data_IF_926611374027
#
_entry.id   IF_926611374027
#
_cell.length_a   1.000
_cell.length_b   1.000
_cell.length_c   1.000
_cell.angle_alpha   90.00
_cell.angle_beta   90.00
_cell.angle_gamma   90.00
#
_symmetry.space_group_name_H-M   'P 1'
#
loop_
_entity.id
_entity.type
_entity.pdbx_description
1 polymer ?
#
# COMPACT_ATOMS: atom_id res chain seq x y z
N UNK A 1 9.68 10.15 27.20
CA UNK A 1 8.87 10.09 25.70
C UNK A 1 8.08 9.50 25.60
N UNK A 2 6.78 9.41 24.74
CA UNK A 2 5.80 8.98 25.40
C UNK A 2 5.28 7.76 24.72
N UNK A 3 6.31 7.22 23.37
CA UNK A 3 6.65 6.19 22.64
C UNK A 3 5.47 6.13 21.56
N UNK A 4 5.26 7.43 21.14
CA UNK A 4 3.80 7.81 19.56
C UNK A 4 4.82 7.93 18.71
N UNK A 5 4.46 6.90 17.28
CA UNK A 5 5.28 6.65 16.40
C UNK A 5 5.09 8.51 15.51
N UNK A 6 7.18 8.62 15.01
CA UNK A 6 7.21 9.63 14.63
C UNK A 6 6.91 9.58 12.77
N UNK A 7 6.96 8.90 12.38
CA UNK A 7 6.95 8.82 11.05
C UNK A 7 5.67 8.14 10.68
N UNK A 8 5.09 9.22 9.30
CA UNK A 8 3.62 9.11 9.03
C UNK A 8 3.89 9.90 7.58
N UNK A 9 2.77 9.67 6.58
CA UNK A 9 2.14 10.33 5.60
C UNK A 9 1.70 11.82 6.00
N UNK A 10 1.73 12.92 5.18
CA UNK A 10 1.27 14.16 5.25
C UNK A 10 0.23 14.75 4.09
N UNK A 11 -0.65 15.32 4.60
CA UNK A 11 -1.62 16.47 3.22
C UNK A 11 -1.91 15.83 1.96
N UNK A 12 -1.03 15.66 0.78
CA UNK A 12 -1.99 15.12 -0.11
C UNK A 12 -2.36 13.45 -0.03
N UNK A 13 -0.91 13.05 0.63
CA UNK A 13 -1.34 11.22 0.49
C UNK A 13 -2.70 11.15 1.53
N UNK A 14 -2.89 11.63 2.90
CA UNK A 14 -3.82 11.48 3.50
C UNK A 14 -5.07 11.91 2.35
N UNK A 15 -5.86 12.85 1.97
CA UNK A 15 -6.71 12.90 0.60
C UNK A 15 -6.58 11.68 -0.16
N UNK A 16 -5.32 12.00 -0.89
CA UNK A 16 -5.50 10.74 -2.07
C UNK A 16 -5.96 9.36 -1.62
N UNK A 17 -5.37 8.94 0.06
CA UNK A 17 -5.76 7.72 0.44
C UNK A 17 -7.50 7.71 0.91
N UNK A 18 -8.00 9.04 1.19
CA UNK A 18 -9.44 8.99 1.18
C UNK A 18 -10.07 8.65 -0.03
N UNK A 19 -9.83 9.71 -0.57
CA UNK A 19 -10.16 9.09 -2.19
C UNK A 19 -10.37 7.76 -2.70
N UNK A 20 -8.85 7.40 -2.85
CA UNK A 20 -8.76 6.01 -2.99
C UNK A 20 -9.75 5.18 -2.31
N UNK A 21 -9.88 5.02 -1.09
CA UNK A 21 -10.79 4.34 -0.41
C UNK A 21 -12.21 4.63 -0.24
N UNK A 22 -12.80 5.53 -0.35
CA UNK A 22 -14.09 5.90 -0.48
C UNK A 22 -15.11 4.85 -0.94
N UNK A 23 -16.37 5.04 -1.05
CA UNK A 23 -16.83 3.90 -1.70
C UNK A 23 -17.46 3.78 -3.16
N UNK A 24 -17.19 5.17 -3.73
CA UNK A 24 -17.63 4.95 -5.21
C UNK A 24 -16.40 5.09 -6.03
N UNK A 25 -15.08 4.78 -5.65
CA UNK A 25 -13.86 4.75 -6.44
C UNK A 25 -14.24 3.74 -6.82
N UNK A 26 -14.13 3.23 -8.17
CA UNK A 26 -14.19 2.34 -9.24
C UNK A 26 -13.00 2.37 -10.21
N UNK A 27 -12.12 1.19 -10.53
CA UNK A 27 -11.21 1.13 -11.34
C UNK A 27 -11.04 -0.04 -12.23
N UNK A 28 -10.56 0.62 -13.47
CA UNK A 28 -10.35 -0.52 -14.36
C UNK A 28 -8.92 -1.84 -14.43
N UNK A 29 -9.11 -2.72 -14.19
CA UNK A 29 -8.07 -3.76 -15.29
C UNK A 29 -6.45 -2.57 -14.91
N UNK A 30 -6.21 -1.72 -15.91
CA UNK A 30 -5.13 -0.80 -16.09
C UNK A 30 -4.52 -0.22 -15.24
N UNK A 31 -5.95 0.86 -14.78
CA UNK A 31 -5.87 1.56 -13.75
C UNK A 31 -5.38 0.95 -12.25
N UNK A 32 -5.71 -0.33 -12.02
CA UNK A 32 -5.39 -1.33 -10.99
C UNK A 32 -3.79 -1.77 -11.40
N UNK A 33 -3.32 -2.49 -12.48
CA UNK A 33 -2.22 -2.60 -12.56
C UNK A 33 -0.99 -1.50 -12.50
N UNK A 34 -1.35 -0.41 -12.96
CA UNK A 34 -0.77 0.64 -12.82
C UNK A 34 -0.62 1.33 -11.53
N UNK A 35 -1.09 1.88 -11.01
CA UNK A 35 -1.12 2.11 -9.49
C UNK A 35 -0.43 0.85 -8.56
N UNK A 36 -0.92 -0.56 -9.07
CA UNK A 36 0.27 -1.37 -8.34
C UNK A 36 1.51 -1.69 -8.76
N UNK A 37 1.58 -1.01 -9.63
CA UNK A 37 2.98 -0.69 -10.41
C UNK A 37 4.14 0.33 -9.40
N UNK A 38 3.25 1.42 -9.73
CA UNK A 38 3.75 2.57 -9.44
C UNK A 38 3.95 2.56 -8.37
N UNK A 39 3.03 2.06 -7.13
CA UNK A 39 3.27 1.88 -5.60
C UNK A 39 4.67 0.77 -5.17
N UNK A 40 4.53 -0.30 -6.04
CA UNK A 40 5.76 -0.88 -5.39
C UNK A 40 6.91 -1.59 -5.75
N UNK A 41 7.46 0.13 -7.35
CA UNK A 41 8.36 0.25 -8.04
C UNK A 41 9.39 0.13 -6.89
N UNK A 42 9.11 1.48 -5.89
CA UNK A 42 10.24 1.57 -5.01
C UNK A 42 10.36 0.00 -4.48
N UNK A 43 9.81 -0.71 -3.42
CA UNK A 43 9.98 -1.55 -3.29
C UNK A 43 11.06 -2.73 -4.28
N UNK A 44 10.87 -2.78 -5.12
CA UNK A 44 11.53 -3.33 -6.06
C UNK A 44 12.91 -2.67 -6.25
N UNK A 45 12.58 -1.73 -6.72
CA UNK A 45 14.11 -0.96 -7.05
C UNK A 45 15.08 -0.63 -5.96
N UNK A 46 14.56 -0.95 -4.43
CA UNK A 46 15.25 -0.43 -3.16
C UNK A 46 15.85 -2.03 -2.92
N UNK A 47 15.64 -3.11 -3.45
CA UNK A 47 16.12 -4.57 -3.31
C UNK A 47 15.78 -4.66 -1.82
N UNK A 48 14.70 -4.90 -1.22
CA UNK A 48 14.61 -4.88 0.42
C UNK A 48 15.53 -5.81 1.29
N UNK A 49 16.43 -4.38 1.40
CA UNK A 49 17.77 -4.92 2.54
C UNK A 49 17.75 -3.75 3.22
N UNK A 50 16.98 -2.11 3.10
CA UNK A 50 17.10 -1.46 3.49
C UNK A 50 16.23 -0.83 4.61
N UNK A 51 14.96 -1.86 4.51
CA UNK A 51 14.11 -1.63 5.44
C UNK A 51 14.33 -2.29 7.09
N UNK A 52 14.86 -2.14 7.70
CA UNK A 52 15.48 -2.27 8.30
C UNK A 52 14.54 -1.59 9.98
N UNK A 53 13.53 -2.67 10.35
CA UNK A 53 12.82 -2.49 11.45
C UNK A 53 13.69 -2.63 12.69
N UNK A 54 14.34 -1.55 12.78
CA UNK A 54 15.36 -1.10 14.16
C UNK A 54 15.29 -2.30 15.04
N UNK A 55 16.90 -2.20 14.54
CA UNK A 55 17.90 -2.43 16.00
C UNK A 55 19.26 -2.18 15.58
N UNK A 56 19.53 -0.88 15.68
CA UNK A 56 20.82 0.09 15.67
C UNK A 56 21.48 -0.45 16.78
N UNK A 57 22.50 -1.53 16.17
CA UNK A 57 23.54 -0.90 17.22
C UNK A 57 24.74 -0.55 16.16
N UNK A 58 25.38 0.32 16.54
CA UNK A 58 25.96 1.54 15.67
C UNK A 58 27.50 0.69 15.00
N UNK A 59 27.51 0.68 13.76
CA UNK A 59 29.21 0.93 13.34
C UNK A 59 28.99 1.96 11.98
N UNK A 60 29.86 2.62 11.52
CA UNK A 60 30.06 3.20 11.08
C UNK A 60 30.68 2.74 10.23
N UNK A 61 29.98 2.75 8.59
CA UNK A 61 31.07 2.86 7.33
C UNK A 61 30.20 3.22 6.16
N UNK A 62 30.61 3.72 5.16
CA UNK A 62 29.98 4.00 3.77
C UNK A 62 28.72 4.28 3.35
N UNK A 63 28.11 5.75 3.17
CA UNK A 63 27.77 5.93 2.35
C UNK A 63 28.01 5.29 0.92
N UNK A 64 27.18 4.17 0.61
CA UNK A 64 26.97 4.30 -0.69
C UNK A 64 26.40 5.08 -1.62
N UNK A 65 26.77 4.74 -2.69
CA UNK A 65 26.13 5.76 -3.35
C UNK A 65 25.23 5.39 -4.13
N UNK A 66 23.81 6.16 -4.79
CA UNK A 66 22.76 5.59 -5.29
C UNK A 66 23.08 5.42 -6.80
N UNK A 67 23.18 4.34 -6.77
CA UNK A 67 23.50 3.23 -8.37
C UNK A 67 22.50 3.76 -9.19
N UNK A 68 21.95 3.76 -10.09
CA UNK A 68 20.53 3.22 -10.57
C UNK A 68 21.33 1.82 -12.10
N UNK A 69 21.38 0.67 -11.29
CA UNK A 69 21.57 -0.62 -11.87
C UNK A 69 20.46 -0.05 -13.52
N UNK A 70 21.27 -0.11 -14.64
CA UNK A 70 20.53 0.00 -16.45
C UNK A 70 19.54 -0.69 -16.07
N UNK A 71 18.36 0.29 -16.52
CA UNK A 71 16.95 -0.09 -16.52
C UNK A 71 16.77 -1.81 -17.52
N UNK A 72 18.10 -2.17 -17.57
CA UNK A 72 17.38 -3.67 -18.83
C UNK A 72 17.53 -4.90 -17.80
N UNK A 73 18.24 -4.82 -16.74
CA UNK A 73 18.15 -6.47 -16.14
C UNK A 73 17.58 -6.72 -14.84
N UNK A 74 16.86 -5.75 -14.57
CA UNK A 74 15.59 -6.01 -13.51
C UNK A 74 14.30 -6.29 -13.62
N UNK A 75 13.66 -6.44 -14.97
CA UNK A 75 12.61 -6.86 -15.28
C UNK A 75 12.29 -8.00 -15.09
N UNK A 76 13.16 -8.77 -14.45
CA UNK A 76 12.74 -10.36 -13.26
C UNK A 76 11.39 -10.14 -13.04
N UNK A 77 10.78 -10.14 -13.49
CA UNK A 77 8.97 -10.03 -13.66
C UNK A 77 8.43 -10.02 -12.25
N UNK A 78 7.80 -8.97 -12.07
CA UNK A 78 7.28 -8.10 -11.27
C UNK A 78 5.62 -9.26 -11.03
N UNK A 79 5.60 -10.34 -10.56
CA UNK A 79 4.66 -10.73 -10.92
C UNK A 79 3.23 -10.50 -9.90
N UNK A 80 3.00 -9.61 -10.42
CA UNK A 80 1.68 -8.59 -9.49
C UNK A 80 0.50 -9.90 -9.49
N UNK A 81 0.07 -9.83 -8.20
CA UNK A 81 -1.51 -10.69 -7.58
C UNK A 81 -2.56 -9.91 -7.97
N UNK A 82 -3.41 -10.38 -9.06
CA UNK A 82 -4.39 -9.73 -8.97
C UNK A 82 -5.72 -10.24 -8.37
N UNK A 83 -6.48 -10.02 -7.76
CA UNK A 83 -7.75 -10.51 -6.86
C UNK A 83 -9.12 -10.30 -7.71
N UNK A 84 -10.28 -10.86 -7.72
CA UNK A 84 -11.27 -10.89 -8.51
C UNK A 84 -11.84 -9.84 -8.35
N UNK A 85 -12.58 -8.86 -9.47
CA UNK A 85 -13.07 -7.41 -9.39
C UNK A 85 -14.59 -7.49 -8.47
N UNK A 86 -14.31 -6.10 -7.78
CA UNK A 86 -15.99 -6.51 -7.16
C UNK A 86 -17.12 -6.83 -8.00
N UNK A 87 -17.11 -5.72 -9.15
CA UNK A 87 -18.39 -5.85 -10.34
C UNK A 87 -17.90 -6.30 -11.13
N UNK A 88 -18.60 -8.12 -11.47
CA UNK A 88 -17.78 -8.56 -12.95
C UNK A 88 -18.84 -8.25 -14.17
N UNK A 89 -19.97 -7.32 -14.53
CA UNK A 89 -20.89 -7.22 -15.18
C UNK A 89 -21.15 -5.31 -14.96
N UNK A 90 -21.88 -4.68 -15.86
CA UNK A 90 -21.21 -4.74 -17.35
C UNK A 90 -19.81 -4.89 -17.81
N UNK A 91 -19.10 -3.96 -16.68
CA UNK A 91 -17.49 -4.12 -16.55
C UNK A 91 -17.30 -4.51 -15.46
N UNK A 92 -15.84 -5.34 -16.05
CA UNK A 92 -15.10 -5.86 -14.80
C UNK A 92 -14.14 -4.52 -14.16
N UNK A 93 -14.51 -3.91 -12.95
CA UNK A 93 -14.10 -3.09 -12.33
C UNK A 93 -13.68 -3.76 -10.52
N UNK A 94 -12.97 -2.83 -9.71
CA UNK A 94 -12.08 -2.83 -8.67
C UNK A 94 -12.85 -1.82 -8.08
N UNK A 95 -12.89 -1.85 -6.68
CA UNK A 95 -12.98 -1.06 -5.68
C UNK A 95 -11.51 -0.65 -5.22
N UNK A 96 -11.26 0.69 -4.88
CA UNK A 96 -10.24 1.34 -4.08
C UNK A 96 -9.73 1.10 -2.95
N UNK A 97 -10.53 -0.05 -2.23
CA UNK A 97 -10.61 -0.55 -1.09
C UNK A 97 -9.83 -2.09 -1.23
N UNK A 98 -10.10 -2.58 -2.68
CA UNK A 98 -8.82 -3.78 -3.18
C UNK A 98 -8.31 -3.44 -3.25
N UNK A 99 -8.03 -2.35 -4.14
CA UNK A 99 -6.36 -1.99 -4.87
C UNK A 99 -5.44 -1.60 -3.81
N UNK A 100 -5.72 -1.20 -2.68
CA UNK A 100 -5.02 -0.83 -1.60
C UNK A 100 -4.85 -2.28 -0.78
N UNK A 101 -5.73 -3.60 -0.25
CA UNK A 101 -5.40 -4.32 -0.43
C UNK A 101 -4.52 -5.60 -0.82
N UNK A 102 -4.62 -5.25 -2.24
CA UNK A 102 -3.66 -6.20 -3.14
C UNK A 102 -2.39 -5.36 -3.26
N UNK A 103 -2.34 -4.35 -2.93
CA UNK A 103 -0.79 -3.78 -2.93
C UNK A 103 -0.03 -4.20 -1.75
N UNK A 104 -0.84 -3.96 -0.25
CA UNK A 104 -0.48 -5.22 0.76
C UNK A 104 0.01 -6.10 0.81
N UNK A 105 -0.81 -7.34 0.14
CA UNK A 105 -0.50 -8.58 -0.28
C UNK A 105 0.53 -8.59 -0.71
N UNK A 106 0.68 -8.04 -1.83
CA UNK A 106 2.09 -8.00 -3.17
C UNK A 106 3.46 -7.29 -2.06
N UNK A 107 2.89 -6.54 -1.68
CA UNK A 107 4.14 -5.77 -0.43
C UNK A 107 4.74 -7.04 0.61
N UNK A 108 3.86 -7.48 1.38
CA UNK A 108 4.16 -8.68 1.81
C UNK A 108 4.72 -9.87 1.43
N UNK A 109 4.15 -10.24 0.29
CA UNK A 109 4.85 -11.36 -0.54
C UNK A 109 6.92 -10.90 -1.09
N UNK A 110 6.49 -9.27 -1.66
CA UNK A 110 7.95 -9.23 -1.51
C UNK A 110 8.95 -9.33 -0.70
N UNK A 111 8.29 -8.94 0.19
CA UNK A 111 9.21 -8.54 1.95
C UNK A 111 9.60 -10.20 2.29
N UNK A 112 9.48 -11.26 1.51
CA UNK A 112 10.28 -12.37 1.25
C UNK A 112 9.31 -13.61 3.25
N UNK A 113 8.60 -13.11 3.51
CA UNK A 113 7.88 -13.90 4.69
C UNK A 113 7.27 -14.86 4.16
N UNK A 114 7.89 -15.84 3.74
CA UNK A 114 7.85 -17.39 2.81
C UNK A 114 6.73 -17.88 3.87
N UNK A 115 6.10 -17.58 4.78
CA UNK A 115 4.89 -18.37 5.55
C UNK A 115 3.86 -17.36 5.07
N UNK A 116 2.56 -18.25 4.53
CA UNK A 116 1.20 -16.96 4.09
C UNK A 116 0.84 -16.30 4.86
N UNK A 117 0.81 -14.65 5.11
CA UNK A 117 1.03 -13.87 5.81
C UNK A 117 -0.36 -13.92 6.59
N UNK A 118 -0.06 -14.00 7.77
CA UNK A 118 -1.86 -14.08 8.68
C UNK A 118 -2.38 -12.99 8.52
N UNK A 119 -3.53 -12.62 7.68
CA UNK A 119 -3.89 -11.34 7.13
C UNK A 119 -3.94 -10.50 8.75
N UNK A 120 -3.76 -9.09 8.34
CA UNK A 120 -3.63 -8.17 9.12
C UNK A 120 -5.23 -8.22 10.07
N UNK A 121 -5.37 -8.34 11.19
CA UNK A 121 -6.72 -8.00 12.14
C UNK A 121 -6.46 -6.35 12.71
N UNK A 122 -7.43 -5.49 12.13
CA UNK A 122 -7.09 -4.53 12.85
C UNK A 122 -8.35 -3.82 12.70
N UNK A 123 -9.09 -3.41 14.16
CA UNK A 123 -10.59 -2.50 14.09
C UNK A 123 -9.95 -1.05 14.68
N UNK A 124 -10.30 0.02 13.44
CA UNK A 124 -9.72 0.97 14.10
C UNK A 124 -10.83 1.93 13.78
N UNK A 125 -11.12 3.30 14.17
CA UNK A 125 -11.82 4.45 13.69
C UNK A 125 -10.93 5.12 12.72
N UNK A 126 -11.67 6.30 11.60
CA UNK A 126 -11.43 7.13 11.11
C UNK A 126 -11.73 8.83 11.70
N UNK A 127 -11.38 9.47 11.27
CA UNK A 127 -11.24 10.91 11.68
C UNK A 127 -12.57 11.51 10.90
N UNK A 128 -13.28 10.96 9.82
CA UNK A 128 -14.69 11.54 9.53
C UNK A 128 -15.64 10.75 10.01
N UNK A 129 -16.39 11.33 10.22
CA UNK A 129 -17.98 11.05 11.19
C UNK A 129 -18.72 10.26 9.75
N UNK A 130 -19.17 9.22 9.80
CA UNK A 130 -20.02 8.65 9.19
C UNK A 130 -21.29 9.29 8.40
N UNK A 131 -21.97 10.51 9.17
CA UNK A 131 -23.23 11.88 8.80
C UNK A 131 -22.57 12.45 7.05
N UNK A 132 -21.32 12.34 7.31
CA UNK A 132 -20.71 12.91 6.04
C UNK A 132 -20.71 12.14 4.69
N UNK A 133 -21.54 11.39 5.07
CA UNK A 133 -21.22 10.03 4.49
C UNK A 133 -22.68 9.45 3.45
N UNK A 134 -23.58 10.62 4.36
CA UNK A 134 -24.89 9.79 3.93
C UNK A 134 -25.51 9.13 4.89
N UNK A 135 -24.22 8.15 6.48
CA UNK A 135 -24.44 7.35 6.74
C UNK A 135 -26.21 7.91 7.97
N UNK A 136 -26.80 6.47 8.04
CA UNK A 136 -28.32 6.68 8.69
C UNK A 136 -27.67 6.83 10.85
N UNK A 137 -26.96 6.40 10.82
CA UNK A 137 -25.74 6.37 12.39
C UNK A 137 -24.69 6.76 12.45
N UNK A 138 -24.10 8.12 12.63
CA UNK A 138 -23.57 8.58 13.46
C UNK A 138 -23.69 10.03 14.16
N UNK A 139 -24.92 9.79 14.70
CA UNK A 139 -25.18 10.48 15.64
C UNK A 139 -24.99 10.47 17.38
N UNK A 140 -23.48 10.60 17.28
CA UNK A 140 -23.39 10.11 18.62
C UNK A 140 -22.16 11.07 18.73
N UNK A 141 -21.61 12.46 19.72
CA UNK A 141 -20.76 13.36 19.64
C UNK A 141 -20.02 13.53 20.97
#
# INVERSE_FOLDING_TARGET
TSGKPLRGLIQDHCIAGAMLSKRDSFFTRADVCFLLYTGLRAAVETGISTFDFGNKKKNKSSTRPFVYPSLQSYTQHLRLRLDEPTILKPRKLWSGKQVFTMLLKNLVELCGERKAPVGLYLESNSKTPGDIWNGKLDGDK
#
